data_IF_553470984778
#
_entry.id   IF_553470984778
#
_cell.length_a   1.000
_cell.length_b   1.000
_cell.length_c   1.000
_cell.angle_alpha   90.00
_cell.angle_beta   90.00
_cell.angle_gamma   90.00
#
_symmetry.space_group_name_H-M   'P 1'
#
loop_
_entity.id
_entity.type
_entity.pdbx_description
1 polymer ?
#
# COMPACT_ATOMS: atom_id res chain seq x y z
N UNK A 1 6.60 1.49 17.55
CA UNK A 1 5.60 0.14 18.12
C UNK A 1 6.58 -0.93 16.60
N UNK A 2 6.45 -2.20 17.61
CA UNK A 2 7.37 -3.25 16.47
C UNK A 2 6.30 -3.47 15.42
N UNK A 3 6.83 -3.50 13.61
CA UNK A 3 6.08 -3.73 12.67
C UNK A 3 5.90 -5.61 13.07
N UNK A 4 4.64 -5.54 12.29
CA UNK A 4 4.46 -7.20 12.11
C UNK A 4 4.94 -7.93 11.44
N UNK A 5 5.06 -9.54 11.83
CA UNK A 5 5.83 -10.34 10.50
C UNK A 5 5.28 -10.24 8.88
N UNK A 6 3.81 -9.78 8.97
CA UNK A 6 3.90 -9.43 7.78
C UNK A 6 4.00 -8.13 7.25
N UNK A 7 3.73 -7.34 7.86
CA UNK A 7 4.13 -5.48 7.83
C UNK A 7 5.41 -5.64 7.13
N UNK A 8 6.35 -6.07 7.85
CA UNK A 8 8.07 -6.09 8.13
C UNK A 8 8.43 -7.06 6.93
N UNK A 9 7.43 -8.50 6.20
CA UNK A 9 7.89 -8.72 4.97
C UNK A 9 7.58 -7.86 3.81
N UNK A 10 6.57 -7.33 4.08
CA UNK A 10 6.08 -5.95 3.07
C UNK A 10 7.32 -4.77 2.76
N UNK A 11 7.72 -4.41 3.76
CA UNK A 11 8.54 -3.77 3.72
C UNK A 11 10.49 -3.95 3.21
N UNK A 12 10.61 -5.24 3.30
CA UNK A 12 11.22 -6.05 3.39
C UNK A 12 11.17 -6.36 1.36
N UNK A 13 10.22 -6.38 0.64
CA UNK A 13 9.83 -6.74 -0.67
C UNK A 13 9.87 -5.02 -1.45
N UNK A 14 10.26 -4.36 -0.85
CA UNK A 14 9.63 -2.79 -1.91
C UNK A 14 11.23 -2.70 -1.97
N UNK A 15 11.39 -1.40 -2.49
CA UNK A 15 12.60 -0.43 -2.89
C UNK A 15 13.08 0.00 -1.77
N UNK A 16 14.75 -0.32 -1.62
CA UNK A 16 15.31 0.35 -0.17
C UNK A 16 14.89 1.51 -0.05
N UNK A 17 14.63 2.38 -1.05
CA UNK A 17 14.66 4.37 -0.39
C UNK A 17 13.02 3.98 0.12
N UNK A 18 11.90 3.37 -0.28
CA UNK A 18 11.03 3.42 0.14
C UNK A 18 10.82 2.30 1.61
N UNK A 19 11.74 1.99 1.93
CA UNK A 19 11.33 1.06 3.13
C UNK A 19 10.87 1.78 4.28
N UNK A 20 12.22 3.11 5.03
CA UNK A 20 11.60 3.69 5.83
C UNK A 20 10.14 4.31 5.85
N UNK A 21 10.01 5.32 4.50
CA UNK A 21 8.35 5.57 4.81
C UNK A 21 7.45 4.88 4.81
N UNK A 22 7.62 3.14 4.21
CA UNK A 22 6.73 2.57 4.46
C UNK A 22 6.31 2.08 5.32
N UNK A 23 7.45 1.81 6.50
CA UNK A 23 7.73 0.94 7.83
C UNK A 23 6.53 2.17 8.70
N UNK A 24 6.89 3.48 8.27
CA UNK A 24 6.37 4.91 8.89
C UNK A 24 5.03 4.56 8.88
N UNK A 25 4.29 4.67 7.20
CA UNK A 25 2.84 4.19 7.29
C UNK A 25 1.93 3.31 7.71
N UNK A 26 2.84 2.07 8.49
CA UNK A 26 2.47 0.91 8.58
C UNK A 26 2.45 1.20 10.11
N UNK A 27 3.56 1.77 11.05
CA UNK A 27 2.93 2.12 11.89
C UNK A 27 2.04 2.82 12.47
N UNK A 28 2.26 4.13 12.17
CA UNK A 28 1.10 5.20 12.20
C UNK A 28 -0.25 3.82 12.09
N UNK A 29 -0.45 3.22 10.98
CA UNK A 29 -1.69 2.82 10.54
C UNK A 29 -2.44 4.01 9.54
N UNK A 30 -1.88 4.31 8.61
CA UNK A 30 -2.66 5.36 7.70
C UNK A 30 -3.75 4.94 7.25
N UNK A 31 -4.67 5.89 7.24
CA UNK A 31 -5.74 6.01 5.62
C UNK A 31 -5.13 5.47 4.33
N UNK A 32 -5.41 4.95 3.77
CA UNK A 32 -5.23 4.24 2.19
C UNK A 32 -6.45 4.60 0.96
N UNK A 33 -6.20 5.28 -0.05
CA UNK A 33 -7.31 5.07 -0.98
C UNK A 33 -6.79 3.79 -1.78
N UNK A 34 -7.72 2.91 -2.34
CA UNK A 34 -7.50 2.25 -4.11
C UNK A 34 -8.30 2.98 -5.10
N UNK A 35 -7.39 3.46 -5.76
CA UNK A 35 -7.98 3.95 -7.14
C UNK A 35 -7.12 2.86 -8.60
N UNK A 36 -7.87 3.41 -9.73
CA UNK A 36 -7.30 2.72 -10.84
C UNK A 36 -6.43 3.39 -11.95
N UNK A 37 -4.96 2.40 -11.19
CA UNK A 37 -4.25 3.43 -12.17
C UNK A 37 -3.91 3.07 -13.23
N UNK A 38 -3.76 4.29 -14.27
CA UNK A 38 -3.61 4.16 -15.82
C UNK A 38 -2.25 4.67 -16.70
N UNK A 39 -0.97 4.78 -15.58
CA UNK A 39 0.07 5.26 -15.35
C UNK A 39 1.11 4.05 -15.82
N UNK A 40 1.21 3.19 -15.35
CA UNK A 40 1.91 1.59 -16.27
C UNK A 40 0.86 1.03 -16.64
N UNK A 41 1.03 1.02 -18.13
CA UNK A 41 0.79 -0.29 -18.89
C UNK A 41 0.07 -1.42 -18.08
N UNK A 42 0.16 -2.76 -19.42
CA UNK A 42 -0.38 -4.15 -18.95
C UNK A 42 0.63 -4.78 -18.35
N UNK A 43 1.74 -4.28 -17.93
CA UNK A 43 2.80 -5.03 -16.86
C UNK A 43 2.60 -4.95 -15.51
N UNK A 44 1.54 -3.90 -15.05
CA UNK A 44 1.22 -3.48 -13.29
C UNK A 44 0.16 -3.89 -13.08
N UNK A 45 -0.38 -4.43 -12.24
CA UNK A 45 -2.03 -4.61 -11.90
C UNK A 45 -2.77 -2.88 -11.61
N UNK A 46 -4.30 -3.25 -12.31
CA UNK A 46 -4.71 -1.31 -12.30
C UNK A 46 -5.34 -0.63 -11.03
N UNK A 47 -5.17 -1.41 -10.10
CA UNK A 47 -5.54 -1.11 -8.91
C UNK A 47 -4.19 -0.70 -7.56
N UNK A 48 -3.79 0.57 -7.54
CA UNK A 48 -3.22 1.40 -6.65
C UNK A 48 -3.56 1.34 -5.10
N UNK A 49 -2.56 1.32 -3.68
CA UNK A 49 -2.40 1.36 -3.29
C UNK A 49 -2.13 2.50 -2.63
N UNK A 50 -2.56 3.58 -2.08
CA UNK A 50 -1.93 4.93 -1.61
C UNK A 50 -2.02 5.74 -0.42
N UNK A 51 -1.70 6.16 0.52
CA UNK A 51 -2.12 6.86 1.60
C UNK A 51 -2.92 8.05 1.07
N UNK A 52 -4.36 8.37 2.01
CA UNK A 52 -5.01 9.54 1.14
C UNK A 52 -4.31 10.93 1.45
N UNK A 53 -3.29 11.39 2.32
CA UNK A 53 -2.75 12.51 2.13
C UNK A 53 -1.22 12.62 0.98
N UNK A 54 -0.88 11.18 0.43
CA UNK A 54 -0.17 11.47 -0.19
C UNK A 54 -0.72 10.09 -1.58
N UNK A 55 -0.92 10.55 -2.43
CA UNK A 55 -1.52 9.62 -3.42
C UNK A 55 -0.33 9.45 -4.59
N UNK A 56 0.77 10.29 -4.70
CA UNK A 56 1.88 9.94 -5.61
C UNK A 56 3.09 8.67 -4.96
N UNK A 57 2.58 8.29 -4.00
CA UNK A 57 3.21 7.75 -3.14
C UNK A 57 2.09 5.66 -3.06
N UNK A 58 2.93 5.05 -3.72
CA UNK A 58 2.08 3.68 -4.05
C UNK A 58 2.85 2.76 -2.95
N UNK A 59 1.95 2.16 -1.95
CA UNK A 59 2.60 0.94 -1.07
C UNK A 59 2.19 -0.30 -1.74
N UNK A 60 1.23 -0.34 -2.52
CA UNK A 60 1.07 -1.54 -3.55
C UNK A 60 0.47 -1.61 -4.62
N UNK A 61 0.59 -2.43 -5.75
CA UNK A 61 -0.70 -2.66 -6.75
C UNK A 61 -1.24 -3.70 -6.81
N UNK A 62 -2.37 -3.91 -7.10
CA UNK A 62 -3.32 -6.02 -7.16
C UNK A 62 -4.08 -5.52 -8.23
N UNK A 63 -5.00 -6.47 -8.86
CA UNK A 63 -5.50 -7.01 -9.87
C UNK A 63 -6.56 -6.62 -9.42
N UNK A 64 -7.26 -6.53 -8.33
CA UNK A 64 -9.08 -6.14 -8.20
C UNK A 64 -8.47 -5.44 -6.72
N UNK A 65 -10.01 -4.33 -6.30
CA UNK A 65 -10.07 -3.39 -5.49
C UNK A 65 -9.88 -3.96 -4.19
N UNK A 66 -10.83 -5.29 -4.28
CA UNK A 66 -10.97 -6.59 -3.12
C UNK A 66 -9.81 -6.87 -2.34
N UNK A 67 -8.83 -7.39 -3.19
CA UNK A 67 -7.37 -7.99 -3.04
C UNK A 67 -6.52 -6.80 -2.76
N UNK A 68 -6.73 -5.78 -3.11
CA UNK A 68 -6.15 -4.39 -2.51
C UNK A 68 -6.67 -4.28 -1.21
N UNK A 69 -7.94 -3.92 -1.18
CA UNK A 69 -8.52 -4.05 0.34
C UNK A 69 -8.44 -5.28 1.40
N UNK A 70 -8.42 -6.00 1.17
CA UNK A 70 -7.38 -7.09 1.99
C UNK A 70 -5.98 -7.26 2.39
N UNK A 71 -5.31 -7.06 1.08
CA UNK A 71 -4.09 -6.40 1.37
C UNK A 71 -3.72 -5.58 2.62
N UNK A 72 -4.18 -4.07 2.27
CA UNK A 72 -4.21 -3.41 3.09
C UNK A 72 -4.40 -3.57 4.28
N UNK A 73 -5.41 -3.93 4.87
CA UNK A 73 -6.71 -4.30 5.97
C UNK A 73 -5.27 -5.29 6.59
N UNK A 74 -4.81 -6.36 6.14
CA UNK A 74 -3.76 -7.59 6.92
C UNK A 74 -2.36 -6.80 7.07
N UNK A 75 -2.29 -5.44 6.34
CA UNK A 75 -1.04 -4.45 6.68
C UNK A 75 -1.37 -4.01 7.55
N UNK A 76 -2.63 -3.58 8.60
CA UNK A 76 -2.93 -2.72 9.44
C UNK A 76 -2.80 -1.44 9.10
N UNK A 77 -3.37 -1.41 8.02
CA UNK A 77 -3.81 -0.06 6.89
C UNK A 77 -5.31 0.11 7.22
N UNK A 78 -6.13 1.45 7.10
CA UNK A 78 -7.32 1.76 6.85
C UNK A 78 -7.85 2.52 5.68
N UNK A 79 -8.50 1.30 5.01
CA UNK A 79 -8.85 1.55 3.44
C UNK A 79 -10.06 2.89 3.36
N UNK A 80 -10.13 3.76 2.93
CA UNK A 80 -10.75 4.74 2.80
C UNK A 80 -11.40 4.94 1.06
N UNK A 81 -12.69 5.05 0.83
CA UNK A 81 -12.84 4.81 0.00
C UNK A 81 -12.81 6.66 -0.15
N UNK A 82 -12.23 7.01 -1.49
CA UNK A 82 -11.81 8.41 -1.77
C UNK A 82 -13.00 9.22 -2.25
#
# INVERSE_FOLDING_TARGET
MALTEIQQAHVNAVFPECKAQIAEYLEKGVEVVIYLQNECGDDVPPYAVAPKDNQEFWLGCWDTPELAAAGAEALGLRVVTQ
#
